data_IF_282104919576
#
_entry.id   IF_282104919576
#
_cell.length_a   1.000
_cell.length_b   1.000
_cell.length_c   1.000
_cell.angle_alpha   90.00
_cell.angle_beta   90.00
_cell.angle_gamma   90.00
#
_symmetry.space_group_name_H-M   'P 1'
#
loop_
_entity.id
_entity.type
_entity.pdbx_description
1 polymer ?
#
# COMPACT_ATOMS: atom_id res chain seq x y z
N UNK A 1 42.58 51.27 17.69
CA UNK A 1 42.09 50.53 17.49
C UNK A 1 40.76 49.57 18.01
N UNK A 2 39.71 49.30 17.20
CA UNK A 2 38.14 48.86 17.51
C UNK A 2 37.83 48.63 18.96
N UNK A 3 36.65 48.26 19.43
CA UNK A 3 36.10 48.16 20.59
C UNK A 3 35.97 46.55 20.94
N UNK A 4 35.00 46.79 21.72
CA UNK A 4 34.58 45.06 22.65
C UNK A 4 33.32 44.33 21.57
N UNK A 5 33.32 43.08 22.11
CA UNK A 5 31.42 42.13 22.37
C UNK A 5 32.33 41.13 22.76
N UNK A 6 31.48 40.48 23.82
CA UNK A 6 31.64 39.19 24.22
C UNK A 6 30.19 39.24 24.01
N UNK A 7 29.96 38.13 23.24
CA UNK A 7 28.09 37.52 23.60
C UNK A 7 27.91 36.16 23.69
N UNK A 8 27.74 36.14 25.03
CA UNK A 8 27.27 34.53 25.26
C UNK A 8 26.46 33.96 24.64
N UNK A 9 26.04 32.84 23.72
CA UNK A 9 24.60 32.24 23.68
C UNK A 9 23.82 32.03 22.99
N UNK A 10 23.58 31.24 22.02
CA UNK A 10 21.68 30.42 22.01
C UNK A 10 22.09 29.00 20.82
N UNK A 11 21.23 28.08 22.06
CA UNK A 11 20.58 27.19 21.13
C UNK A 11 21.77 26.45 20.02
N UNK A 12 21.57 25.08 20.48
CA UNK A 12 22.02 23.93 19.11
C UNK A 12 20.49 23.80 19.13
N UNK A 13 19.93 23.92 18.30
CA UNK A 13 18.59 23.39 17.63
C UNK A 13 19.11 22.00 17.46
N UNK A 14 18.46 21.00 18.06
CA UNK A 14 18.21 19.53 18.24
C UNK A 14 17.85 19.54 16.05
N UNK A 15 18.96 19.21 15.35
CA UNK A 15 18.54 18.59 13.83
C UNK A 15 17.83 17.95 14.33
N UNK A 16 16.56 17.98 14.16
CA UNK A 16 15.57 16.56 12.96
C UNK A 16 16.14 16.10 12.37
N UNK A 17 16.34 14.66 12.51
CA UNK A 17 17.01 13.85 11.82
C UNK A 17 15.87 13.50 10.67
N UNK A 18 16.72 14.74 9.28
CA UNK A 18 15.67 15.03 7.68
C UNK A 18 15.83 12.99 7.44
N UNK A 19 15.06 11.90 7.49
CA UNK A 19 15.39 10.78 7.42
C UNK A 19 15.47 10.53 5.99
N UNK A 20 16.86 10.71 6.34
CA UNK A 20 17.56 9.41 5.02
C UNK A 20 16.40 9.19 3.52
N UNK A 21 16.68 9.50 2.54
CA UNK A 21 16.95 9.32 1.49
C UNK A 21 17.40 8.10 1.17
N UNK A 22 16.78 6.77 1.13
CA UNK A 22 17.36 5.21 0.86
C UNK A 22 16.86 4.00 1.65
N UNK A 23 15.92 4.03 1.14
CA UNK A 23 14.72 2.46 0.96
C UNK A 23 13.44 3.25 0.56
N UNK A 24 13.23 2.23 -0.62
CA UNK A 24 11.63 2.75 -0.76
C UNK A 24 11.19 1.87 0.39
N UNK A 25 10.26 2.55 1.39
CA UNK A 25 10.00 2.25 2.77
C UNK A 25 8.40 1.02 1.69
N UNK A 26 8.42 0.00 2.36
CA UNK A 26 7.44 -0.82 1.89
C UNK A 26 6.17 0.06 2.01
N UNK A 27 5.16 -0.08 1.71
CA UNK A 27 3.81 0.53 1.80
C UNK A 27 3.34 0.00 3.40
N UNK A 28 2.57 1.24 3.62
CA UNK A 28 2.30 0.71 5.59
C UNK A 28 0.96 0.16 5.22
N UNK A 29 0.34 -0.38 4.16
CA UNK A 29 -0.94 -1.10 4.48
C UNK A 29 -0.43 -2.18 3.61
N UNK A 30 -1.73 -3.48 3.81
CA UNK A 30 -1.58 -4.39 3.33
C UNK A 30 -3.31 -4.70 2.49
N UNK A 31 -3.27 -5.38 1.30
CA UNK A 31 -4.75 -5.55 0.86
C UNK A 31 -4.88 -6.99 0.83
N UNK A 32 -5.78 -8.06 1.25
CA UNK A 32 -5.84 -9.34 1.33
C UNK A 32 -7.68 -9.36 0.74
N UNK A 33 -7.76 -10.29 -0.49
CA UNK A 33 -9.16 -10.74 -0.99
C UNK A 33 -9.33 -11.82 -0.54
N UNK A 34 -10.70 -12.67 -1.03
CA UNK A 34 -11.22 -14.13 -1.16
C UNK A 34 -12.41 -13.92 -1.52
N UNK A 35 -12.21 -14.83 -2.87
CA UNK A 35 -13.83 -15.31 -3.72
C UNK A 35 -14.63 -15.87 -3.20
N UNK A 36 -14.42 -16.20 -1.96
CA UNK A 36 -15.53 -17.16 -1.29
C UNK A 36 -14.97 -17.93 -0.57
N UNK A 37 -15.83 -19.20 0.44
CA UNK A 37 -15.20 -20.24 1.03
C UNK A 37 -16.08 -21.50 0.86
N UNK A 38 -15.17 -22.77 0.70
CA UNK A 38 -16.36 -24.21 0.83
C UNK A 38 -15.00 -25.32 -0.43
N UNK A 39 -15.35 -26.14 -0.93
CA UNK A 39 -14.81 -27.02 -1.59
C UNK A 39 -14.89 -26.53 -2.92
N UNK A 40 -13.84 -26.55 -3.47
CA UNK A 40 -13.33 -26.73 -4.89
C UNK A 40 -12.07 -27.66 -5.03
N UNK A 41 -13.20 -28.36 -5.61
CA UNK A 41 -12.36 -29.82 -5.75
C UNK A 41 -11.23 -30.15 -7.23
N UNK A 42 -9.88 -30.02 -6.81
CA UNK A 42 -8.96 -29.58 -7.56
C UNK A 42 -8.61 -30.31 -8.99
N UNK A 43 -8.89 -31.97 -8.47
CA UNK A 43 -9.06 -32.67 -9.66
C UNK A 43 -10.18 -32.34 -10.76
N UNK A 44 -11.73 -31.79 -10.43
CA UNK A 44 -12.29 -31.01 -11.01
C UNK A 44 -12.24 -29.22 -11.69
N UNK A 45 -11.34 -29.20 -10.93
CA UNK A 45 -10.77 -27.78 -11.27
C UNK A 45 -9.99 -27.83 -12.80
N UNK A 46 -10.09 -27.26 -14.27
CA UNK A 46 -9.13 -27.55 -15.22
C UNK A 46 -8.20 -26.60 -14.53
N UNK A 47 -7.30 -26.44 -15.85
CA UNK A 47 -5.93 -25.39 -15.89
C UNK A 47 -6.60 -23.99 -15.97
N UNK A 48 -7.55 -24.16 -17.21
CA UNK A 48 -8.00 -22.97 -17.66
C UNK A 48 -8.90 -22.14 -16.74
N UNK A 49 -9.65 -23.01 -16.10
CA UNK A 49 -10.78 -22.38 -15.20
C UNK A 49 -9.94 -21.82 -13.48
N UNK A 50 -8.50 -22.72 -13.29
CA UNK A 50 -7.98 -21.79 -12.44
C UNK A 50 -7.04 -20.59 -12.12
N UNK A 51 -6.99 -20.67 -13.91
CA UNK A 51 -6.02 -19.37 -14.63
C UNK A 51 -7.38 -18.28 -14.81
N UNK A 52 -8.37 -18.43 -15.07
CA UNK A 52 -9.48 -17.88 -14.58
C UNK A 52 -9.79 -16.99 -13.37
N UNK A 53 -9.71 -17.83 -12.39
CA UNK A 53 -10.20 -17.44 -11.05
C UNK A 53 -8.71 -16.68 -11.08
N UNK A 54 -7.83 -16.95 -10.60
CA UNK A 54 -6.77 -16.24 -10.62
C UNK A 54 -6.60 -14.76 -11.36
N UNK A 55 -6.88 -14.72 -12.51
CA UNK A 55 -7.17 -14.03 -13.38
C UNK A 55 -8.08 -13.12 -12.91
N UNK A 56 -9.20 -13.09 -12.32
CA UNK A 56 -10.47 -12.37 -11.91
C UNK A 56 -9.58 -12.06 -10.43
N UNK A 57 -9.30 -12.87 -9.54
CA UNK A 57 -8.64 -12.33 -8.38
C UNK A 57 -7.60 -11.15 -8.21
N UNK A 58 -6.84 -11.32 -9.18
CA UNK A 58 -5.78 -10.41 -9.84
C UNK A 58 -6.19 -8.91 -10.00
N UNK A 59 -7.35 -8.75 -10.65
CA UNK A 59 -7.91 -7.56 -11.77
C UNK A 59 -8.39 -7.10 -10.15
N UNK A 60 -9.12 -7.44 -9.58
CA UNK A 60 -9.67 -7.25 -8.08
C UNK A 60 -8.71 -6.24 -6.93
N UNK A 61 -7.90 -7.10 -6.74
CA UNK A 61 -6.64 -7.09 -6.19
C UNK A 61 -5.78 -5.73 -6.53
N UNK A 62 -5.53 -5.58 -8.04
CA UNK A 62 -5.12 -4.51 -8.60
C UNK A 62 -6.02 -3.53 -8.50
N UNK A 63 -7.24 -3.41 -8.75
CA UNK A 63 -7.85 -2.20 -8.31
C UNK A 63 -7.65 -1.36 -7.07
N UNK A 64 -8.03 -2.40 -6.09
CA UNK A 64 -8.05 -1.95 -4.71
C UNK A 64 -6.76 -1.14 -4.26
N UNK A 65 -5.67 -2.19 -4.93
CA UNK A 65 -3.51 -1.76 -4.38
C UNK A 65 -3.43 -0.69 -5.27
N UNK A 66 -4.48 0.12 -6.51
CA UNK A 66 -4.35 1.22 -6.82
C UNK A 66 -4.77 2.61 -6.38
N UNK A 67 -5.47 2.38 -5.57
CA UNK A 67 -6.71 3.20 -4.70
C UNK A 67 -5.36 3.62 -3.58
N UNK A 68 -4.60 2.52 -3.23
CA UNK A 68 -4.33 2.23 -1.86
C UNK A 68 -2.42 3.07 -2.24
N UNK A 69 -2.13 2.57 -3.72
CA UNK A 69 -0.60 3.19 -3.84
C UNK A 69 -0.72 4.28 -4.32
N UNK A 70 -1.95 5.59 -5.02
CA UNK A 70 -2.27 6.60 -4.52
C UNK A 70 -2.41 7.56 -3.59
N UNK A 71 -2.35 6.81 -2.30
CA UNK A 71 -2.63 7.31 -1.07
C UNK A 71 -4.32 7.27 -0.80
N UNK A 72 -5.25 7.21 -1.33
CA UNK A 72 -6.42 6.48 -0.98
C UNK A 72 -7.20 6.33 -0.01
N UNK A 73 -8.58 6.30 0.54
CA UNK A 73 -9.19 5.78 1.74
C UNK A 73 -8.92 4.41 2.12
N UNK A 74 -8.84 3.48 2.32
CA UNK A 74 -9.00 2.51 2.73
C UNK A 74 -10.57 2.09 2.53
N UNK A 75 -11.60 2.43 3.01
CA UNK A 75 -12.80 2.80 1.70
C UNK A 75 -12.94 2.58 0.46
N UNK A 76 -12.50 3.55 -0.03
CA UNK A 76 -12.33 3.66 -1.60
C UNK A 76 -11.59 2.20 -2.00
N UNK A 77 -10.46 1.89 -1.91
CA UNK A 77 -9.67 0.80 -1.75
C UNK A 77 -10.57 -0.41 -2.10
N UNK A 78 -11.40 -0.94 -0.99
CA UNK A 78 -12.20 -1.73 -0.49
C UNK A 78 -13.12 -1.79 -1.84
N UNK A 79 -14.06 -0.65 -1.96
CA UNK A 79 -15.09 -0.45 -2.18
C UNK A 79 -14.69 -0.34 -4.15
N UNK A 80 -13.74 -0.46 -4.67
CA UNK A 80 -12.86 -1.09 -5.53
C UNK A 80 -12.76 -1.98 -6.29
N UNK A 81 -12.39 -2.44 -4.78
CA UNK A 81 -11.75 -4.32 -4.84
C UNK A 81 -13.32 -5.01 -5.15
N UNK A 82 -14.34 -5.02 -4.12
CA UNK A 82 -15.54 -5.46 -4.31
C UNK A 82 -16.38 -5.56 -5.65
N UNK A 83 -16.44 -4.15 -6.17
CA UNK A 83 -17.20 -3.37 -7.48
C UNK A 83 -16.37 -4.79 -8.40
N UNK A 84 -15.36 -4.93 -8.86
CA UNK A 84 -14.49 -5.75 -9.54
C UNK A 84 -14.45 -7.64 -9.34
N UNK A 85 -14.84 -7.89 -8.08
CA UNK A 85 -15.44 -8.76 -7.79
C UNK A 85 -16.83 -9.84 -8.09
N UNK A 86 -17.51 -8.63 -7.51
CA UNK A 86 -18.80 -8.64 -8.13
C UNK A 86 -19.68 -8.57 -9.35
N UNK A 87 -18.75 -8.03 -10.72
CA UNK A 87 -19.11 -7.57 -12.05
C UNK A 87 -18.18 -9.05 -12.84
N UNK A 88 -17.35 -9.61 -12.55
CA UNK A 88 -16.63 -10.97 -13.01
C UNK A 88 -17.38 -11.86 -12.90
#
# INVERSE_FOLDING_TARGET
>A
MWAAALALGLGSAAQAQDGGMGAQQAPEWALTIHGGAGVIERDKLSPEKDAEIRAALNRALAAGSKVLAEGGAAMDAITATITVLEDD
#
